data_IF_400681842995
#
_entry.id   IF_400681842995
#
_cell.length_a   1.000
_cell.length_b   1.000
_cell.length_c   1.000
_cell.angle_alpha   90.00
_cell.angle_beta   90.00
_cell.angle_gamma   90.00
#
_symmetry.space_group_name_H-M   'P 1'
#
loop_
_entity.id
_entity.type
_entity.pdbx_description
1 polymer ?
#
# COMPACT_ATOMS: atom_id res chain seq x y z
N UNK A 1 -4.38 -28.57 6.42
CA UNK A 1 -4.69 -27.32 5.43
C UNK A 1 -3.48 -26.32 5.38
N UNK A 2 -2.82 -26.19 4.08
CA UNK A 2 -1.89 -25.31 3.60
C UNK A 2 -2.10 -24.15 4.39
N UNK A 3 -1.23 -23.33 4.77
CA UNK A 3 -1.34 -21.84 5.59
C UNK A 3 -1.67 -20.84 4.10
N UNK A 4 -1.55 -21.44 3.09
CA UNK A 4 -2.06 -20.42 1.75
C UNK A 4 -2.88 -20.68 1.33
N UNK A 5 -4.07 -21.59 1.84
CA UNK A 5 -5.68 -22.36 1.43
C UNK A 5 -6.65 -21.11 1.78
N UNK A 6 -7.07 -20.43 0.61
CA UNK A 6 -8.03 -19.67 1.30
C UNK A 6 -9.67 -19.91 2.48
N UNK A 7 -9.50 -19.40 3.09
CA UNK A 7 -10.44 -19.78 4.85
C UNK A 7 -12.05 -20.17 3.66
N UNK A 8 -12.84 -20.50 3.84
CA UNK A 8 -14.13 -21.20 3.74
C UNK A 8 -14.80 -20.47 3.69
N UNK A 9 -14.74 -19.46 4.55
CA UNK A 9 -15.99 -18.42 4.79
C UNK A 9 -15.43 -17.54 3.93
N UNK A 10 -14.23 -17.08 3.76
CA UNK A 10 -13.86 -15.84 3.08
C UNK A 10 -14.13 -16.32 1.60
N UNK A 11 -13.88 -16.97 1.40
CA UNK A 11 -13.71 -18.33 -0.15
C UNK A 11 -15.57 -17.95 -0.58
N UNK A 12 -16.44 -18.25 0.51
CA UNK A 12 -18.40 -17.91 0.33
C UNK A 12 -18.51 -16.88 0.63
N UNK A 13 -17.54 -15.77 1.12
CA UNK A 13 -18.20 -14.27 0.68
C UNK A 13 -19.39 -13.48 0.34
N UNK A 14 -20.12 -13.50 0.83
CA UNK A 14 -21.69 -13.20 -0.49
C UNK A 14 -21.42 -12.02 -1.16
N UNK A 15 -20.65 -10.90 -0.48
CA UNK A 15 -20.32 -9.50 -1.53
C UNK A 15 -19.01 -10.03 -2.69
N UNK A 16 -17.98 -10.98 -2.35
CA UNK A 16 -16.92 -11.09 -3.11
C UNK A 16 -17.72 -12.47 -4.29
N UNK A 17 -18.49 -12.96 -3.89
CA UNK A 17 -19.22 -13.99 -4.65
C UNK A 17 -20.11 -13.49 -5.83
N UNK A 18 -21.13 -11.96 -5.20
CA UNK A 18 -21.82 -11.49 -6.23
C UNK A 18 -20.88 -10.29 -7.02
N UNK A 19 -19.60 -10.25 -6.44
CA UNK A 19 -18.75 -9.35 -7.53
C UNK A 19 -18.25 -10.46 -8.50
N UNK A 20 -18.22 -11.43 -8.37
CA UNK A 20 -17.19 -12.49 -8.93
C UNK A 20 -15.92 -12.44 -8.55
N UNK A 21 -15.61 -11.94 -7.63
CA UNK A 21 -13.54 -12.05 -7.01
C UNK A 21 -13.97 -13.82 -6.76
N UNK A 22 -13.30 -14.58 -7.36
CA UNK A 22 -12.67 -16.04 -7.09
C UNK A 22 -11.17 -15.82 -6.47
N UNK A 23 -11.08 -15.87 -5.23
CA UNK A 23 -9.55 -15.91 -4.30
C UNK A 23 -8.89 -17.13 -5.01
N UNK A 24 -7.70 -17.18 -5.06
CA UNK A 24 -6.93 -18.56 -5.84
C UNK A 24 -6.02 -19.03 -4.37
N UNK A 25 -5.23 -17.82 -3.78
CA UNK A 25 -4.33 -18.00 -2.56
C UNK A 25 -4.06 -16.89 -1.57
N UNK A 26 -3.50 -16.83 -0.35
CA UNK A 26 -2.82 -16.34 0.10
C UNK A 26 -1.38 -15.78 -0.61
N UNK A 27 -1.17 -14.58 -0.11
CA UNK A 27 0.19 -14.03 0.00
C UNK A 27 0.91 -13.83 0.03
N UNK A 28 2.14 -14.90 0.21
CA UNK A 28 3.33 -14.87 1.05
C UNK A 28 3.97 -13.63 0.94
N UNK A 29 4.27 -13.19 2.51
CA UNK A 29 4.37 -13.92 3.68
C UNK A 29 3.11 -13.79 4.25
N UNK A 30 2.15 -13.06 4.14
CA UNK A 30 1.15 -12.40 4.60
C UNK A 30 -0.14 -13.03 4.68
N UNK A 31 -0.18 -13.97 6.09
CA UNK A 31 -1.58 -14.92 6.05
C UNK A 31 -2.97 -14.02 6.24
N UNK A 32 -2.76 -12.54 6.49
CA UNK A 32 -4.32 -11.89 5.64
C UNK A 32 -4.69 -11.36 4.72
N UNK A 33 -3.65 -11.61 3.37
CA UNK A 33 -4.05 -11.01 1.78
C UNK A 33 -3.86 -11.94 1.14
N UNK A 34 -4.80 -11.88 0.44
CA UNK A 34 -5.44 -13.25 -0.76
C UNK A 34 -5.55 -12.65 -1.93
N UNK A 35 -5.45 -12.74 -3.14
CA UNK A 35 -5.45 -12.54 -4.17
C UNK A 35 -6.63 -13.30 -5.45
N UNK A 36 -6.09 -12.87 -6.44
CA UNK A 36 -7.50 -13.59 -7.69
C UNK A 36 -6.37 -14.70 -8.82
N UNK A 37 -6.65 -15.02 -9.06
CA UNK A 37 -5.57 -15.83 -10.26
C UNK A 37 -6.05 -14.77 -11.44
N UNK A 38 -5.10 -15.07 -12.47
CA UNK A 38 -5.30 -14.30 -13.92
C UNK A 38 -4.97 -15.35 -14.55
N UNK A 39 -4.95 -15.56 -15.88
CA UNK A 39 -4.73 -16.11 -17.04
C UNK A 39 -3.90 -15.78 -17.94
N UNK A 40 -2.64 -16.22 -18.18
CA UNK A 40 -1.90 -15.34 -19.21
C UNK A 40 -2.27 -15.08 -20.17
N UNK A 41 -2.37 -13.41 -20.30
CA UNK A 41 -3.07 -12.81 -20.97
C UNK A 41 -4.26 -12.74 -21.20
N UNK A 42 -4.97 -12.87 -20.46
CA UNK A 42 -6.30 -12.44 -19.85
C UNK A 42 -6.98 -11.02 -19.51
N UNK A 43 -7.30 -10.09 -20.27
CA UNK A 43 -8.30 -8.62 -19.58
C UNK A 43 -8.78 -9.07 -18.43
N UNK A 44 -8.94 -9.98 -17.29
CA UNK A 44 -9.88 -9.85 -16.66
C UNK A 44 -8.98 -9.56 -15.43
N UNK A 45 -9.44 -8.18 -14.72
CA UNK A 45 -9.14 -7.60 -13.86
C UNK A 45 -8.79 -8.37 -12.56
N UNK A 46 -7.56 -7.97 -11.57
CA UNK A 46 -6.92 -9.12 -10.60
C UNK A 46 -6.82 -8.27 -9.71
N UNK A 47 -7.95 -8.96 -8.48
CA UNK A 47 -7.80 -8.11 -7.10
C UNK A 47 -6.77 -8.62 -6.00
N UNK A 48 -6.85 -8.35 -5.22
CA UNK A 48 -6.16 -8.32 -3.64
C UNK A 48 -7.12 -7.45 -2.57
N UNK A 49 -7.32 -8.58 -1.67
CA UNK A 49 -8.29 -8.95 -0.56
C UNK A 49 -7.42 -9.10 0.61
N UNK A 50 -7.59 -7.99 1.45
CA UNK A 50 -6.73 -8.37 2.54
C UNK A 50 -8.19 -7.96 3.78
N UNK A 51 -7.76 -9.27 4.42
CA UNK A 51 -8.52 -8.66 6.06
C UNK A 51 -8.24 -8.22 7.00
N UNK A 52 -8.80 -7.02 7.38
CA UNK A 52 -8.18 -5.73 8.01
C UNK A 52 -8.14 -6.28 9.53
N UNK A 53 -6.92 -5.41 10.45
CA UNK A 53 -6.93 -5.83 12.04
C UNK A 53 -7.89 -4.35 12.22
N UNK A 54 -8.89 -4.95 13.12
CA UNK A 54 -9.87 -3.74 13.75
C UNK A 54 -9.30 -3.06 14.91
N UNK A 55 -7.82 -3.63 15.38
CA UNK A 55 -6.89 -3.02 16.56
C UNK A 55 -5.87 -1.63 15.66
N UNK A 56 -5.91 -1.66 14.51
CA UNK A 56 -5.35 -0.85 13.69
C UNK A 56 -6.02 0.27 13.26
N UNK A 57 -5.88 1.44 12.54
CA UNK A 57 -6.37 2.52 11.83
C UNK A 57 -6.13 2.12 10.33
N UNK A 58 -6.21 0.93 9.85
CA UNK A 58 -6.17 1.09 8.72
C UNK A 58 -7.17 1.61 7.76
N UNK A 59 -8.51 0.84 8.19
CA UNK A 59 -9.58 0.84 7.73
C UNK A 59 -10.36 2.20 7.31
N UNK A 60 -10.07 3.28 8.19
CA UNK A 60 -10.40 4.64 8.65
C UNK A 60 -9.75 5.25 7.84
N UNK A 61 -8.65 5.11 7.77
CA UNK A 61 -7.65 5.48 6.62
C UNK A 61 -7.69 5.46 5.28
N UNK A 62 -7.96 4.29 4.98
CA UNK A 62 -8.13 4.20 3.94
C UNK A 62 -9.31 4.49 3.18
N UNK A 63 -10.83 4.58 4.00
CA UNK A 63 -11.80 5.18 3.92
C UNK A 63 -11.76 7.05 3.66
N UNK A 64 -11.07 7.20 4.24
CA UNK A 64 -10.28 8.50 4.33
C UNK A 64 -9.70 9.00 2.49
N UNK A 65 -8.78 8.07 2.68
CA UNK A 65 -7.86 8.12 1.48
C UNK A 65 -8.83 7.65 -0.52
N UNK A 66 -10.02 7.70 -0.01
CA UNK A 66 -11.21 6.71 -1.16
C UNK A 66 -11.94 8.13 -1.27
N UNK A 67 -11.97 9.60 -0.66
CA UNK A 67 -12.68 10.46 -1.00
C UNK A 67 -12.27 11.32 -2.49
N UNK A 68 -11.29 11.59 -2.37
CA UNK A 68 -10.62 11.59 -3.57
C UNK A 68 -8.83 11.06 -3.99
N UNK A 69 -9.00 10.64 -5.74
CA UNK A 69 -7.97 9.82 -6.08
C UNK A 69 -6.91 10.34 -6.63
N UNK A 70 -7.34 11.93 -7.16
CA UNK A 70 -6.43 12.94 -7.62
C UNK A 70 -4.90 13.02 -7.24
N UNK A 71 -4.20 13.37 -7.96
CA UNK A 71 -3.02 13.67 -7.40
C UNK A 71 -3.20 15.00 -6.70
N UNK A 72 -3.00 14.92 -5.48
CA UNK A 72 -1.68 14.56 -5.10
C UNK A 72 -1.65 13.01 -4.21
N UNK A 73 -2.57 12.58 -4.18
CA UNK A 73 -3.16 11.30 -3.58
C UNK A 73 -2.50 9.90 -4.06
N UNK A 74 -1.94 9.52 -3.24
CA UNK A 74 -1.43 8.13 -3.70
C UNK A 74 -1.54 6.98 -3.16
N UNK A 75 -2.39 6.92 -2.43
CA UNK A 75 -3.10 6.12 -1.50
C UNK A 75 -3.38 4.88 -2.98
N UNK A 76 -3.26 3.59 -3.16
CA UNK A 76 -4.42 3.08 -3.59
C UNK A 76 -5.24 2.85 -3.75
N UNK A 77 -6.17 2.86 -4.88
CA UNK A 77 -7.65 2.36 -5.04
C UNK A 77 -7.99 1.44 -3.80
N UNK A 78 -9.36 1.83 -3.25
CA UNK A 78 -9.67 0.34 -3.04
C UNK A 78 -11.28 0.30 -2.19
N UNK A 79 -11.89 -0.53 -1.96
CA UNK A 79 -13.36 -0.53 -1.14
C UNK A 79 -13.49 -1.10 -0.35
N UNK A 80 -13.67 -0.66 0.68
CA UNK A 80 -14.13 -1.24 2.19
C UNK A 80 -15.80 -2.43 2.22
N UNK A 81 -15.68 -4.26 2.45
CA UNK A 81 -16.66 -4.38 2.69
C UNK A 81 -17.29 -3.75 4.17
N UNK A 82 -18.13 -3.71 4.60
CA UNK A 82 -18.64 -3.85 6.01
C UNK A 82 -18.76 -4.92 6.81
N UNK A 83 -18.26 -6.43 6.21
CA UNK A 83 -18.24 -7.40 6.78
C UNK A 83 -17.55 -7.46 8.30
N UNK A 84 -17.76 -8.94 8.97
CA UNK A 84 -16.85 -9.09 10.36
C UNK A 84 -16.37 -10.06 10.12
N UNK A 85 -14.64 -10.51 10.10
CA UNK A 85 -14.22 -8.70 9.89
C UNK A 85 -14.16 -8.45 8.21
N UNK A 86 -13.76 -6.88 8.57
CA UNK A 86 -13.64 -6.16 7.62
C UNK A 86 -13.02 -6.11 6.62
N UNK A 87 -13.31 -6.04 5.36
CA UNK A 87 -12.33 -6.60 4.16
C UNK A 87 -11.82 -5.51 3.19
N UNK A 88 -10.89 -5.46 2.90
CA UNK A 88 -10.10 -4.60 1.62
C UNK A 88 -9.93 -4.98 0.56
N UNK A 89 -10.63 -4.10 -0.54
CA UNK A 89 -10.76 -4.96 -2.07
C UNK A 89 -10.20 -3.75 -3.05
N UNK A 90 -8.61 -4.39 -3.08
CA UNK A 90 -7.77 -3.57 -4.03
C UNK A 90 -7.19 -4.29 -5.50
N UNK A 91 -7.26 -3.42 -6.48
CA UNK A 91 -6.25 -3.87 -7.42
C UNK A 91 -5.21 -4.70 -7.51
N UNK A 92 -4.62 -5.88 -8.05
CA UNK A 92 -3.80 -6.08 -8.04
C UNK A 92 -2.73 -5.51 -8.59
N UNK A 93 -1.62 -4.73 -7.97
CA UNK A 93 -0.48 -3.80 -8.37
C UNK A 93 0.84 -4.40 -8.32
N UNK A 94 1.37 -4.46 -9.10
CA UNK A 94 3.52 -5.02 -8.68
C UNK A 94 3.52 -4.04 -8.28
N UNK A 95 4.61 -4.75 -6.98
CA UNK A 95 5.70 -4.10 -6.24
C UNK A 95 6.78 -2.91 -7.08
N UNK A 96 7.11 -2.13 -6.31
CA UNK A 96 8.05 -1.75 -6.67
C UNK A 96 9.48 -2.13 -7.62
N UNK A 97 9.69 -3.14 -7.29
CA UNK A 97 10.37 -4.18 -7.78
C UNK A 97 10.22 -4.50 -9.55
N UNK A 98 8.77 -4.77 -10.08
CA UNK A 98 8.44 -4.47 -11.30
C UNK A 98 8.68 -4.10 -12.17
N UNK A 99 9.08 -2.50 -11.86
CA UNK A 99 9.59 -1.51 -12.75
C UNK A 99 11.37 -1.87 -13.15
N UNK A 100 11.78 -2.13 -14.53
CA UNK A 100 12.76 -2.54 -14.83
C UNK A 100 13.65 -1.06 -14.65
N UNK A 101 14.87 -0.93 -13.44
CA UNK A 101 15.86 -0.44 -13.60
C UNK A 101 16.72 -0.24 -14.41
N UNK A 102 17.47 -1.25 -15.07
CA UNK A 102 18.26 -1.49 -16.01
C UNK A 102 18.43 -0.63 -17.24
N UNK A 103 19.48 0.22 -16.46
CA UNK A 103 20.06 1.33 -18.50
C UNK A 103 18.62 2.35 -18.10
N UNK A 104 18.11 2.44 -17.71
CA UNK A 104 17.26 3.50 -16.95
C UNK A 104 18.10 5.16 -16.71
N UNK A 105 17.48 6.25 -17.54
CA UNK A 105 17.57 7.85 -17.39
C UNK A 105 17.80 7.83 -15.92
N UNK A 106 18.15 8.77 -15.28
CA UNK A 106 18.71 9.28 -13.77
C UNK A 106 17.32 9.97 -13.75
N UNK A 107 16.28 10.69 -14.64
CA UNK A 107 15.00 11.04 -14.64
C UNK A 107 14.27 10.49 -14.17
N UNK A 108 13.79 8.70 -14.63
CA UNK A 108 13.11 7.68 -13.86
C UNK A 108 12.82 7.53 -12.60
N UNK A 109 14.04 7.50 -12.17
CA UNK A 109 14.48 7.25 -10.47
C UNK A 109 14.05 8.80 -9.95
N UNK A 110 14.16 10.24 -10.37
CA UNK A 110 13.68 10.97 -9.44
C UNK A 110 12.22 11.28 -9.67
N UNK A 111 11.33 10.49 -10.92
CA UNK A 111 10.28 10.80 -11.23
C UNK A 111 9.07 9.58 -10.84
N UNK A 112 10.05 8.82 -10.06
CA UNK A 112 9.19 7.76 -8.99
C UNK A 112 9.84 8.25 -7.63
N UNK A 113 10.70 8.63 -7.46
CA UNK A 113 10.44 9.30 -6.15
C UNK A 113 9.95 10.74 -5.79
N UNK A 114 9.97 11.54 -6.57
CA UNK A 114 9.17 12.42 -6.67
C UNK A 114 7.73 12.20 -6.57
N UNK A 115 6.97 11.30 -7.04
CA UNK A 115 5.61 10.55 -6.86
C UNK A 115 5.83 9.98 -5.19
N UNK A 116 6.27 9.19 -4.64
CA UNK A 116 6.53 9.24 -3.44
C UNK A 116 6.60 10.07 -2.48
N UNK A 117 7.25 10.85 -2.56
CA UNK A 117 7.54 12.01 -1.37
C UNK A 117 5.78 13.04 -1.83
N UNK A 118 5.44 13.01 -3.13
CA UNK A 118 4.05 13.88 -3.51
C UNK A 118 3.09 13.03 -2.60
N UNK A 119 3.22 11.67 -2.36
CA UNK A 119 2.07 10.77 -1.70
C UNK A 119 2.69 11.06 -0.04
N UNK A 120 4.10 10.81 0.51
CA UNK A 120 3.91 11.35 1.96
C UNK A 120 3.96 12.54 1.89
N UNK A 121 3.63 13.72 1.24
CA UNK A 121 3.19 14.94 1.78
C UNK A 121 1.59 15.05 1.55
N UNK A 122 0.96 14.55 0.79
CA UNK A 122 -0.53 14.50 0.79
C UNK A 122 -0.57 13.73 2.05
N UNK A 123 -0.25 12.62 2.51
CA UNK A 123 -0.08 11.64 3.86
C UNK A 123 -0.22 13.19 5.16
N UNK A 124 0.68 13.79 5.25
CA UNK A 124 1.20 14.36 6.26
C UNK A 124 -0.11 15.34 6.31
N UNK A 125 -0.19 16.10 4.83
CA UNK A 125 -1.33 17.00 5.11
C UNK A 125 -2.39 16.69 5.73
N UNK A 126 -3.00 15.37 5.39
CA UNK A 126 -4.32 14.86 6.30
C UNK A 126 -4.17 14.10 7.55
N UNK A 127 -2.45 14.82 8.59
CA UNK A 127 -2.65 14.22 9.15
C UNK A 127 -2.68 13.23 9.64
N UNK A 128 -1.75 11.81 8.76
CA UNK A 128 -1.96 10.94 8.35
C UNK A 128 0.18 10.25 8.63
N UNK A 129 0.46 9.61 9.46
CA UNK A 129 1.73 9.36 9.35
C UNK A 129 1.74 7.18 8.94
N UNK A 130 2.72 7.11 7.69
CA UNK A 130 2.33 5.85 7.12
C UNK A 130 3.27 5.14 8.30
N UNK A 131 4.36 5.21 8.71
CA UNK A 131 5.46 4.98 10.17
C UNK A 131 5.82 3.65 9.58
N UNK A 132 5.29 3.10 7.95
CA UNK A 132 6.00 1.90 7.58
C UNK A 132 6.45 2.20 5.87
N UNK A 133 7.19 3.28 5.61
CA UNK A 133 7.41 3.40 4.43
C UNK A 133 8.53 2.65 3.62
N UNK A 134 8.56 1.63 3.32
CA UNK A 134 9.63 0.71 2.91
C UNK A 134 9.53 0.53 0.93
N UNK A 135 10.41 -0.11 0.63
CA UNK A 135 10.35 -0.72 -0.67
C UNK A 135 9.22 -1.78 -0.83
N UNK A 136 9.06 -2.21 -0.25
CA UNK A 136 7.95 -3.32 0.08
C UNK A 136 6.40 -2.70 -0.33
N UNK A 137 6.13 -1.47 0.68
CA UNK A 137 5.13 -0.91 0.59
C UNK A 137 4.71 0.50 -0.34
N UNK A 138 5.68 -0.48 -1.45
CA UNK A 138 5.30 1.16 -2.41
C UNK A 138 5.07 0.18 -3.67
N UNK A 139 3.89 0.48 -4.48
CA UNK A 139 3.32 -0.27 -5.87
C UNK A 139 4.01 0.82 -6.95
N UNK A 140 3.56 0.15 -8.23
CA UNK A 140 3.33 0.44 -9.57
C UNK A 140 2.52 0.22 -10.34
N UNK A 141 1.71 0.85 -10.56
CA UNK A 141 0.76 0.03 -12.62
C UNK A 141 1.53 0.18 -13.14
N UNK A 142 1.68 -0.64 -13.67
CA UNK A 142 2.20 -1.01 -14.98
C UNK A 142 0.95 -0.47 -15.90
N UNK A 143 1.45 -0.37 -17.64
CA UNK A 143 0.32 0.11 -18.64
C UNK A 143 -0.58 -1.35 -18.67
N UNK A 144 -0.21 -2.16 -18.41
CA UNK A 144 -1.25 -3.59 -18.79
C UNK A 144 -1.93 -3.88 -17.54
N UNK A 145 -1.67 -3.69 -16.31
CA UNK A 145 -2.24 -3.72 -15.07
C UNK A 145 -3.66 -2.37 -15.35
N UNK A 146 -3.13 -1.17 -16.15
CA UNK A 146 -4.54 -0.20 -15.89
C UNK A 146 -4.82 0.06 -16.93
N UNK A 147 -4.68 -0.85 -18.01
CA UNK A 147 -5.55 -1.06 -18.95
C UNK A 147 -6.67 -2.45 -18.81
N UNK A 148 -6.20 -2.80 -17.63
CA UNK A 148 -7.41 -3.76 -16.79
C UNK A 148 -7.75 -3.39 -16.18
N UNK A 149 -8.11 -2.59 -15.36
CA UNK A 149 -8.51 -1.62 -14.09
C UNK A 149 -8.55 -0.27 -13.96
N UNK A 150 -9.83 0.57 -14.43
CA UNK A 150 -9.69 1.87 -14.70
C UNK A 150 -9.95 2.73 -13.13
N UNK A 151 -9.32 2.13 -12.42
CA UNK A 151 -9.25 2.85 -11.41
C UNK A 151 -7.88 3.55 -10.98
N UNK A 152 -6.71 2.12 -11.53
CA UNK A 152 -5.20 2.25 -11.52
C UNK A 152 -4.70 3.46 -13.14
N UNK A 153 -4.03 4.20 -12.92
CA UNK A 153 -3.52 4.92 -13.61
C UNK A 153 -1.68 4.65 -13.84
N UNK A 154 -1.33 3.93 -15.37
CA UNK A 154 -0.27 3.50 -15.55
C UNK A 154 0.95 4.71 -15.02
N UNK A 155 1.74 3.53 -15.02
CA UNK A 155 3.18 4.29 -13.97
C UNK A 155 2.83 5.51 -12.96
N UNK A 156 1.74 5.39 -12.67
CA UNK A 156 1.53 5.69 -10.82
C UNK A 156 1.83 5.00 -9.76
N UNK A 157 2.70 5.85 -8.67
CA UNK A 157 3.14 5.10 -7.58
C UNK A 157 2.00 4.82 -6.36
N UNK A 158 1.80 3.98 -5.77
CA UNK A 158 1.15 3.70 -5.16
C UNK A 158 1.80 3.15 -3.68
N UNK A 159 1.33 4.30 -2.76
CA UNK A 159 1.87 3.82 -0.96
C UNK A 159 0.59 2.87 -0.79
N UNK A 160 1.06 1.68 0.06
CA UNK A 160 0.07 0.78 0.13
C UNK A 160 0.65 0.17 1.55
N UNK A 161 -0.59 -0.62 2.16
CA UNK A 161 0.02 -1.30 3.60
C UNK A 161 -0.75 -0.16 4.90
N UNK A 162 -1.21 0.32 4.81
CA UNK A 162 -1.59 1.48 6.32
C UNK A 162 -1.65 0.49 7.51
N UNK A 163 -1.21 -0.49 7.86
CA UNK A 163 -1.38 -1.77 9.19
C UNK A 163 -0.89 -0.92 10.27
N UNK A 164 0.33 -0.48 9.76
CA UNK A 164 0.83 0.99 11.23
C UNK A 164 0.39 1.87 11.44
N UNK A 165 0.08 2.79 10.24
CA UNK A 165 -0.16 3.88 10.14
C UNK A 165 -1.07 4.50 10.99
N UNK A 166 -0.57 5.83 11.29
CA UNK A 166 -1.64 6.53 12.27
C UNK A 166 -2.57 8.12 11.87
N UNK A 167 -3.26 8.14 11.88
CA UNK A 167 -4.03 9.71 11.94
C UNK A 167 -3.91 10.28 13.76
N UNK A 168 -2.81 11.16 13.30
CA UNK A 168 -2.10 12.41 14.24
C UNK A 168 -3.25 13.29 14.32
N UNK A 169 -3.26 13.94 15.92
CA UNK A 169 -3.84 15.32 15.85
C UNK A 169 -3.49 16.55 15.66
N UNK A 170 -1.77 16.24 15.59
CA UNK A 170 -1.46 17.81 15.20
C UNK A 170 -0.85 17.33 13.76
N UNK A 171 -0.64 18.24 13.16
CA UNK A 171 0.36 18.37 11.52
C UNK A 171 1.65 18.10 11.98
N UNK A 172 2.80 17.93 10.68
CA UNK A 172 4.02 18.16 10.45
C UNK A 172 4.83 19.40 11.58
N UNK A 173 5.93 19.40 12.66
CA UNK A 173 6.51 20.06 13.47
C UNK A 173 5.83 20.81 14.88
N UNK A 174 4.38 20.12 15.10
CA UNK A 174 3.74 20.33 16.04
C UNK A 174 3.44 19.01 16.63
N UNK A 175 3.47 17.57 16.15
CA UNK A 175 2.91 16.88 16.54
C UNK A 175 4.27 16.31 17.15
N UNK A 176 4.14 16.18 18.98
CA UNK A 176 5.40 15.61 19.96
C UNK A 176 5.39 14.20 19.34
N UNK A 177 6.51 13.69 19.52
CA UNK A 177 7.33 12.19 18.90
C UNK A 177 6.66 11.15 19.60
N UNK A 178 6.36 10.30 19.17
CA UNK A 178 5.82 9.19 18.99
C UNK A 178 6.95 7.74 19.95
N UNK A 179 6.24 6.90 20.55
CA UNK A 179 7.06 5.36 20.33
C UNK A 179 7.11 4.96 19.06
N UNK A 180 8.00 4.83 18.16
CA UNK A 180 7.78 3.74 16.88
C UNK A 180 7.95 2.47 17.07
N UNK A 181 6.30 2.06 16.40
CA UNK A 181 6.30 0.71 15.79
C UNK A 181 7.56 -0.12 15.75
N UNK A 182 6.99 -0.78 15.47
CA UNK A 182 8.15 -1.83 14.57
C UNK A 182 7.77 -1.74 12.87
N UNK A 183 8.61 -1.57 12.23
CA UNK A 183 8.84 -1.04 10.85
C UNK A 183 10.04 -2.08 10.14
N UNK A 184 9.81 -2.04 8.59
CA UNK A 184 10.47 -3.18 7.42
C UNK A 184 12.61 -2.35 7.53
N UNK A 185 11.65 -0.86 7.90
CA UNK A 185 12.96 -0.30 7.59
C UNK A 185 13.72 -0.13 8.70
N UNK A 186 15.36 -0.45 9.68
CA UNK A 186 15.53 -0.25 10.15
C UNK A 186 15.75 1.14 11.10
N UNK A 187 15.22 1.80 11.92
CA UNK A 187 15.37 2.90 12.76
C UNK A 187 16.66 3.72 12.39
N UNK A 188 16.93 4.45 12.83
CA UNK A 188 18.27 4.79 13.45
C UNK A 188 18.53 4.17 15.14
N UNK A 189 20.02 4.22 14.75
CA UNK A 189 20.60 3.58 16.17
C UNK A 189 20.19 4.29 17.39
N UNK A 190 19.87 3.97 18.90
CA UNK A 190 19.07 4.24 19.57
C UNK A 190 18.24 4.73 19.61
N UNK A 191 17.58 5.20 18.31
CA UNK A 191 16.66 5.90 18.06
C UNK A 191 15.14 5.16 18.30
N UNK A 192 14.54 5.28 19.38
CA UNK A 192 12.90 4.60 20.03
C UNK A 192 12.25 5.23 19.76
N UNK A 193 12.08 7.06 19.92
CA UNK A 193 10.58 7.62 20.01
C UNK A 193 11.30 9.12 18.81
N UNK A 194 10.26 9.35 18.00
CA UNK A 194 10.61 10.37 16.96
C UNK A 194 9.28 11.22 16.19
N UNK A 195 9.38 12.01 15.95
CA UNK A 195 8.25 12.97 15.32
C UNK A 195 8.05 11.99 13.92
N UNK A 196 6.62 11.33 14.39
CA UNK A 196 6.12 9.73 13.31
C UNK A 196 6.42 10.91 11.70
N UNK A 197 6.01 12.21 11.27
CA UNK A 197 6.11 12.81 9.87
C UNK A 197 7.82 12.45 9.57
N UNK A 198 8.84 13.04 10.57
CA UNK A 198 9.92 12.46 10.24
C UNK A 198 10.57 11.45 10.23
N UNK A 199 9.58 10.26 10.64
CA UNK A 199 10.40 9.24 10.50
C UNK A 199 9.59 8.40 8.84
N UNK A 200 8.90 8.87 8.70
CA UNK A 200 8.41 8.62 7.20
C UNK A 200 9.55 9.58 5.82
N UNK A 201 9.79 10.12 6.56
CA UNK A 201 10.82 11.19 5.56
C UNK A 201 12.21 10.52 5.58
N UNK A 202 12.54 9.84 6.99
CA UNK A 202 13.79 9.06 6.73
C UNK A 202 13.76 7.67 5.85
N UNK A 203 12.36 7.40 6.15
CA UNK A 203 11.85 5.56 5.56
C UNK A 203 12.27 5.86 3.88
N UNK A 204 11.32 7.17 3.69
CA UNK A 204 11.21 8.03 1.98
C UNK A 204 12.72 7.38 1.53
N UNK A 205 13.91 8.17 2.39
CA UNK A 205 15.21 8.71 2.12
C UNK A 205 15.94 6.92 1.70
N UNK A 206 15.45 6.32 2.79
CA UNK A 206 15.92 4.72 3.01
C UNK A 206 15.43 4.24 1.49
N UNK A 207 14.02 4.01 1.11
CA UNK A 207 14.34 3.84 -0.06
C UNK A 207 14.39 3.87 -1.36
N UNK A 208 14.86 5.67 -1.62
CA UNK A 208 15.70 6.51 -2.49
C UNK A 208 17.17 5.71 -2.68
N UNK A 209 17.42 5.29 -1.28
CA UNK A 209 19.06 4.62 -1.39
C UNK A 209 18.96 3.41 -2.23
N UNK A 210 17.57 2.63 -1.91
CA UNK A 210 17.83 1.69 -2.29
C UNK A 210 17.60 1.59 -3.94
N UNK A 211 17.25 2.21 -3.90
CA UNK A 211 16.67 2.37 -5.98
C UNK A 211 17.70 2.68 -6.75
N UNK A 212 18.36 3.95 -6.10
CA UNK A 212 19.84 4.34 -6.74
C UNK A 212 20.88 3.15 -6.23
N UNK A 213 20.73 1.93 -5.56
CA UNK A 213 22.14 1.05 -5.51
C UNK A 213 21.26 -0.33 -5.53
N UNK A 214 20.79 -0.64 -7.25
CA UNK A 214 20.17 -2.05 -7.28
C UNK A 214 21.18 -3.14 -7.18
#
# INVERSE_FOLDING_TARGET
MSSLDVPDWLRDHPDLRARGIVLHQAMEPYKSIYYTARPYGSTIPQYVVKVLDPTTEECSINERLQDDLSSPNHGLPCEIIPSEPRLLVMPFVGGLNSINYMNRPTSLFLDVYHQIIEGVEHLHRLQIAHLDICFSNIASASPYQASTDARLVAEKVYLIDFHTSQQLALGPGLQPPILLSPSQVDKPLDVTTLDPYSFDVYCAGKVLQRILLP
#
